data_IF_247929164506
#
_entry.id   IF_247929164506
#
_cell.length_a   1.000
_cell.length_b   1.000
_cell.length_c   1.000
_cell.angle_alpha   90.00
_cell.angle_beta   90.00
_cell.angle_gamma   90.00
#
_symmetry.space_group_name_H-M   'P 1'
#
loop_
_entity.id
_entity.type
_entity.pdbx_description
1 polymer ?
#
# COMPACT_ATOMS: atom_id res chain seq x y z
N UNK A 1 -2.91 4.65 -20.55
CA UNK A 1 -2.69 3.37 -20.52
C UNK A 1 -3.75 3.28 -19.25
N UNK A 2 -5.17 2.55 -19.17
CA UNK A 2 -6.12 2.27 -18.38
C UNK A 2 -6.18 1.32 -17.45
N UNK A 3 -6.11 1.45 -16.04
CA UNK A 3 -5.99 0.33 -15.07
C UNK A 3 -7.67 0.06 -15.50
N UNK A 4 -7.41 -1.91 -15.69
CA UNK A 4 -8.22 -2.45 -15.89
C UNK A 4 -9.68 -2.09 -14.23
N UNK A 5 -10.76 -2.55 -15.17
CA UNK A 5 -11.73 -2.21 -14.16
C UNK A 5 -12.03 -2.75 -12.67
N UNK A 6 -11.35 -4.00 -12.60
CA UNK A 6 -10.84 -5.21 -11.61
C UNK A 6 -9.95 -4.58 -10.30
N UNK A 7 -9.30 -4.11 -11.29
CA UNK A 7 -7.74 -3.38 -10.27
C UNK A 7 -8.45 -2.56 -9.29
N UNK A 8 -8.97 -1.81 -10.67
CA UNK A 8 -9.79 -0.33 -9.79
C UNK A 8 -9.98 -0.37 -8.09
N UNK A 9 -10.94 -1.30 -7.73
CA UNK A 9 -11.34 -1.79 -6.54
C UNK A 9 -10.31 -2.28 -5.42
N UNK A 10 -9.39 -2.56 -5.58
CA UNK A 10 -8.04 -3.33 -4.88
C UNK A 10 -7.45 -1.84 -4.97
N UNK A 11 -7.15 -0.83 -5.59
CA UNK A 11 -6.03 0.29 -5.65
C UNK A 11 -6.82 1.28 -4.73
N UNK A 12 -8.79 1.25 -4.62
CA UNK A 12 -9.61 2.01 -3.86
C UNK A 12 -9.29 1.69 -2.56
N UNK A 13 -9.25 0.37 -2.65
CA UNK A 13 -8.82 0.07 -0.88
C UNK A 13 -7.59 0.24 0.00
N UNK A 14 -6.78 0.06 -1.24
CA UNK A 14 -5.34 0.47 -0.60
C UNK A 14 -5.41 2.16 0.07
N UNK A 15 -5.59 3.01 -1.15
CA UNK A 15 -6.08 4.26 -0.77
C UNK A 15 -6.43 4.90 -0.05
N UNK A 16 -8.09 3.73 0.32
CA UNK A 16 -8.35 3.87 1.93
C UNK A 16 -7.31 3.44 2.92
N UNK A 17 -6.79 3.40 2.71
CA UNK A 17 -5.65 2.69 4.17
C UNK A 17 -4.64 3.64 4.51
N UNK A 18 -3.81 4.02 2.77
CA UNK A 18 -3.50 5.18 3.46
C UNK A 18 -4.28 6.68 3.90
N UNK A 19 -5.15 6.93 3.47
CA UNK A 19 -5.82 7.61 4.20
C UNK A 19 -6.42 7.64 5.94
N UNK A 20 -6.13 6.56 6.33
CA UNK A 20 -5.70 6.27 7.83
C UNK A 20 -4.61 7.37 8.06
N UNK A 21 -3.70 7.21 7.26
CA UNK A 21 -2.59 7.92 7.62
C UNK A 21 -1.74 9.59 7.41
N UNK A 22 -2.74 9.58 6.13
CA UNK A 22 -2.84 11.12 5.90
C UNK A 22 -4.62 11.42 5.70
N UNK A 23 -4.93 12.31 6.85
CA UNK A 23 -6.61 12.31 7.00
C UNK A 23 -6.99 13.78 5.48
N UNK A 24 -8.16 13.58 4.78
CA UNK A 24 -8.77 14.22 3.76
C UNK A 24 -8.12 15.67 3.61
N UNK A 25 -8.35 16.20 4.93
CA UNK A 25 -7.75 17.81 4.78
C UNK A 25 -6.27 18.66 5.22
N UNK A 26 -5.55 17.37 5.30
CA UNK A 26 -4.16 17.04 5.53
C UNK A 26 -3.63 18.01 4.24
N UNK A 27 -2.65 19.00 4.13
CA UNK A 27 -2.06 19.14 2.94
C UNK A 27 -1.26 18.21 2.15
N UNK A 28 -1.22 17.68 1.41
CA UNK A 28 -0.33 16.45 0.46
C UNK A 28 0.86 17.36 0.30
N UNK A 29 1.46 18.50 0.58
CA UNK A 29 2.40 18.95 -0.03
C UNK A 29 2.92 19.42 0.62
N UNK A 30 2.70 19.09 2.52
CA UNK A 30 3.47 18.86 3.23
C UNK A 30 3.59 17.53 4.01
N UNK A 31 3.68 16.79 3.39
CA UNK A 31 3.99 15.36 3.50
C UNK A 31 5.39 15.14 2.96
N UNK A 32 6.37 14.70 3.92
CA UNK A 32 7.52 14.67 4.20
C UNK A 32 7.84 13.18 3.26
N UNK A 33 8.45 12.93 2.30
CA UNK A 33 9.14 11.28 1.50
C UNK A 33 9.13 10.92 2.95
N UNK A 34 9.67 10.86 4.43
CA UNK A 34 9.77 10.19 5.19
C UNK A 34 8.95 9.38 5.61
N UNK A 35 7.72 10.64 5.91
CA UNK A 35 6.42 10.32 6.46
C UNK A 35 5.62 9.33 5.84
N UNK A 36 5.55 9.16 4.24
CA UNK A 36 5.28 8.46 3.36
C UNK A 36 6.03 7.27 3.20
N UNK A 37 7.06 6.73 3.17
CA UNK A 37 8.00 5.26 3.11
C UNK A 37 7.29 5.01 4.62
N UNK A 38 7.27 5.71 5.55
CA UNK A 38 6.95 5.08 7.13
C UNK A 38 5.67 4.74 7.16
N UNK A 39 4.91 5.00 6.50
CA UNK A 39 3.50 4.66 6.43
C UNK A 39 3.23 3.35 5.51
N UNK A 40 4.05 3.53 4.15
CA UNK A 40 3.57 2.80 2.85
C UNK A 40 5.15 0.91 4.13
N UNK A 41 5.41 0.86 4.38
CA UNK A 41 6.69 0.35 5.56
C UNK A 41 5.39 -0.56 6.70
N UNK A 42 4.90 0.56 7.21
CA UNK A 42 3.43 -0.08 8.19
C UNK A 42 2.90 -0.82 7.45
N UNK A 43 2.24 -0.47 5.77
CA UNK A 43 1.47 -1.21 5.48
C UNK A 43 1.64 -2.28 4.77
N UNK A 44 2.99 -2.21 4.42
CA UNK A 44 3.56 -3.80 3.77
C UNK A 44 4.01 -4.71 4.96
N UNK A 45 4.09 -4.27 5.96
CA UNK A 45 4.59 -5.18 7.11
C UNK A 45 3.56 -5.89 7.57
N UNK A 46 2.10 -4.74 8.01
CA UNK A 46 0.93 -5.51 8.29
C UNK A 46 0.30 -6.78 8.09
N UNK A 47 0.51 -7.98 9.12
CA UNK A 47 -0.57 -8.62 8.41
C UNK A 47 -1.76 -8.92 8.47
N UNK A 48 -2.14 -9.46 7.37
CA UNK A 48 -3.61 -9.26 6.74
C UNK A 48 -4.15 -10.58 7.37
N UNK A 49 -5.38 -10.19 7.41
CA UNK A 49 -6.14 -11.86 7.60
C UNK A 49 -6.64 -12.70 6.56
N UNK A 50 -6.39 -11.47 5.20
CA UNK A 50 -7.30 -12.09 3.98
C UNK A 50 -5.84 -13.31 3.33
N UNK A 51 -4.50 -12.71 4.20
CA UNK A 51 -3.65 -13.52 3.61
C UNK A 51 -2.98 -14.65 4.44
N UNK A 52 -3.69 -14.97 5.39
CA UNK A 52 -3.56 -16.17 6.53
C UNK A 52 -2.69 -15.24 7.57
N UNK A 53 -2.53 -13.79 7.88
CA UNK A 53 -1.60 -13.26 8.48
C UNK A 53 -0.25 -12.73 8.27
N UNK A 54 0.04 -13.38 6.70
CA UNK A 54 1.24 -13.22 6.47
C UNK A 54 1.08 -11.27 6.02
N UNK A 55 2.17 -10.97 5.93
CA UNK A 55 2.39 -9.49 5.63
C UNK A 55 2.94 -10.01 3.93
N UNK A 56 2.35 -8.42 3.04
CA UNK A 56 2.24 -8.45 1.79
C UNK A 56 3.32 -8.07 0.77
N UNK A 57 4.40 -7.62 2.33
CA UNK A 57 6.14 -7.99 1.55
C UNK A 57 6.44 -9.26 1.37
N UNK A 58 6.05 -10.18 2.40
CA UNK A 58 6.97 -11.09 2.16
C UNK A 58 6.43 -12.37 1.18
N UNK A 59 4.84 -11.61 0.81
CA UNK A 59 3.98 -12.49 -0.05
C UNK A 59 4.99 -11.90 -1.20
N UNK A 60 4.95 -10.88 -1.65
CA UNK A 60 5.46 -10.00 -2.85
C UNK A 60 7.05 -10.62 -3.56
N UNK A 61 7.70 -10.72 -2.46
CA UNK A 61 9.26 -11.37 -2.28
C UNK A 61 9.83 -11.97 -3.23
N UNK A 62 8.77 -13.25 -3.68
CA UNK A 62 9.42 -14.70 -4.69
C UNK A 62 8.85 -14.31 -6.25
N UNK A 63 8.21 -12.66 -6.29
CA UNK A 63 7.78 -12.60 -7.66
C UNK A 63 8.92 -11.65 -7.96
N UNK A 64 9.78 -10.78 -7.22
CA UNK A 64 10.56 -9.75 -7.05
C UNK A 64 11.90 -9.85 -7.91
N UNK A 65 12.18 -11.43 -7.23
CA UNK A 65 13.41 -12.01 -7.61
C UNK A 65 13.47 -12.24 -9.16
N UNK A 66 12.44 -12.54 -9.85
CA UNK A 66 11.86 -13.47 -10.94
C UNK A 66 11.99 -12.22 -12.42
N UNK A 67 11.83 -10.52 -12.32
CA UNK A 67 11.46 -10.05 -12.76
C UNK A 67 12.68 -8.81 -12.82
N UNK A 68 14.47 -9.74 -12.71
CA UNK A 68 15.51 -9.32 -12.98
C UNK A 68 16.23 -9.76 -14.43
#
# INVERSE_FOLDING_TARGET
MTVPIWERGSNENFNGLLRQFFPKSRDFSTITQKELDLAVNLLNTRPRKRHGYKNPAELIKPYLSVAI
#
